data_IF_364155209447
#
_entry.id   IF_364155209447
#
_cell.length_a   1.000
_cell.length_b   1.000
_cell.length_c   1.000
_cell.angle_alpha   90.00
_cell.angle_beta   90.00
_cell.angle_gamma   90.00
#
_symmetry.space_group_name_H-M   'P 1'
#
loop_
_entity.id
_entity.type
_entity.pdbx_description
1 polymer ?
#
# COMPACT_ATOMS: atom_id res chain seq x y z
N UNK A 1 -6.20 4.23 -31.21
CA UNK A 1 -5.81 3.80 -29.99
C UNK A 1 -5.69 3.39 -28.49
N UNK A 2 -5.36 2.50 -28.10
CA UNK A 2 -5.63 1.70 -26.75
C UNK A 2 -5.18 2.17 -25.35
N UNK A 3 -6.67 1.87 -24.33
CA UNK A 3 -6.42 2.62 -23.32
C UNK A 3 -6.60 1.69 -22.37
N UNK A 4 -4.69 1.88 -21.74
CA UNK A 4 -4.50 1.10 -20.71
C UNK A 4 -4.10 0.98 -19.48
N UNK A 5 -4.79 1.82 -18.73
CA UNK A 5 -5.41 1.54 -17.56
C UNK A 5 -6.45 0.43 -17.25
N UNK A 6 -7.70 1.30 -17.51
CA UNK A 6 -8.64 0.46 -17.52
C UNK A 6 -8.98 -0.95 -18.76
N UNK A 7 -7.84 -0.98 -19.15
CA UNK A 7 -7.60 -2.34 -19.84
C UNK A 7 -6.96 -3.10 -18.96
N UNK A 8 -5.47 -3.08 -18.27
CA UNK A 8 -5.40 -3.83 -17.37
C UNK A 8 -5.93 -4.05 -16.09
N UNK A 9 -7.09 -3.51 -15.73
CA UNK A 9 -8.08 -4.01 -14.81
C UNK A 9 -8.92 -4.63 -15.28
N UNK A 10 -9.57 -4.11 -16.90
CA UNK A 10 -10.33 -5.21 -17.35
C UNK A 10 -9.97 -6.24 -17.74
N UNK A 11 -8.72 -6.54 -17.84
CA UNK A 11 -7.91 -8.08 -18.25
C UNK A 11 -7.53 -8.77 -17.24
N UNK A 12 -7.58 -8.07 -16.22
CA UNK A 12 -7.34 -9.10 -14.73
C UNK A 12 -8.68 -9.31 -14.11
N UNK A 13 -9.63 -8.40 -14.14
CA UNK A 13 -10.69 -8.58 -13.97
C UNK A 13 -11.88 -9.89 -14.56
N UNK A 14 -11.46 -9.76 -15.89
CA UNK A 14 -12.01 -10.95 -16.72
C UNK A 14 -11.57 -12.21 -16.65
N UNK A 15 -10.32 -12.12 -15.70
CA UNK A 15 -9.47 -13.75 -15.33
C UNK A 15 -10.06 -13.75 -14.27
N UNK A 16 -10.35 -12.60 -13.02
CA UNK A 16 -10.96 -13.26 -11.37
C UNK A 16 -12.17 -13.33 -11.46
N UNK A 17 -12.91 -12.13 -12.48
CA UNK A 17 -14.80 -12.01 -12.00
C UNK A 17 -14.95 -12.96 -12.72
N UNK A 18 -16.25 -13.62 -12.55
CA UNK A 18 -17.07 -14.20 -13.43
C UNK A 18 -18.42 -13.69 -14.17
N UNK A 19 -18.82 -12.75 -13.58
CA UNK A 19 -19.62 -12.08 -13.61
C UNK A 19 -19.53 -10.24 -14.23
N UNK A 20 -19.58 -9.67 -15.27
CA UNK A 20 -19.49 -8.37 -16.09
C UNK A 20 -20.06 -7.52 -15.18
N UNK A 21 -21.48 -7.49 -14.65
CA UNK A 21 -21.61 -6.42 -13.63
C UNK A 21 -21.10 -6.33 -12.48
N UNK A 22 -20.53 -7.46 -11.81
CA UNK A 22 -19.89 -7.27 -11.06
C UNK A 22 -17.96 -6.81 -11.52
N UNK A 23 -17.62 -7.41 -12.22
CA UNK A 23 -16.48 -6.81 -12.87
C UNK A 23 -16.75 -5.45 -12.82
N UNK A 24 -17.46 -4.62 -13.79
CA UNK A 24 -17.38 -3.18 -14.24
C UNK A 24 -17.52 -2.82 -12.90
N UNK A 25 -18.62 -2.38 -11.82
CA UNK A 25 -18.81 -2.04 -10.76
C UNK A 25 -17.67 -1.94 -9.94
N UNK A 26 -16.46 -2.44 -9.79
CA UNK A 26 -15.18 -3.49 -8.85
C UNK A 26 -14.23 -2.34 -9.46
N UNK A 27 -14.16 -2.53 -11.02
CA UNK A 27 -13.09 -1.70 -11.63
C UNK A 27 -13.34 0.41 -11.50
N UNK A 28 -14.82 0.45 -11.13
CA UNK A 28 -15.02 1.48 -10.95
C UNK A 28 -14.83 2.21 -9.66
N UNK A 29 -15.20 1.01 -8.49
CA UNK A 29 -15.09 1.53 -7.41
C UNK A 29 -13.49 1.61 -7.20
N UNK A 30 -12.56 0.63 -7.27
CA UNK A 30 -11.73 0.96 -7.28
C UNK A 30 -10.59 1.98 -7.81
N UNK A 31 -11.31 2.52 -8.82
CA UNK A 31 -10.37 3.66 -9.86
C UNK A 31 -10.73 5.03 -9.03
N UNK A 32 -12.08 4.68 -8.31
CA UNK A 32 -12.54 5.84 -7.40
C UNK A 32 -11.78 5.58 -6.00
N UNK A 33 -11.07 4.84 -5.75
CA UNK A 33 -11.12 4.62 -4.19
C UNK A 33 -9.51 5.36 -4.93
N UNK A 34 -9.00 4.86 -5.51
CA UNK A 34 -7.17 5.00 -5.89
C UNK A 34 -7.14 6.29 -6.51
N UNK A 35 -8.10 7.40 -6.68
CA UNK A 35 -8.24 8.80 -7.44
C UNK A 35 -7.13 8.85 -9.05
N UNK A 36 -7.67 7.77 -9.73
CA UNK A 36 -7.68 7.56 -10.47
C UNK A 36 -7.71 7.55 -12.28
N UNK A 37 -9.40 8.22 -11.85
CA UNK A 37 -10.79 8.81 -13.24
C UNK A 37 -9.80 9.34 -13.92
N UNK A 38 -9.38 9.97 -13.97
CA UNK A 38 -8.77 11.43 -14.72
C UNK A 38 -7.38 10.85 -15.34
N UNK A 39 -7.22 9.30 -14.85
CA UNK A 39 -5.85 8.44 -15.95
C UNK A 39 -6.33 7.16 -16.44
N UNK A 40 -7.65 7.11 -16.80
CA UNK A 40 -8.34 5.87 -17.51
C UNK A 40 -7.68 5.79 -19.18
N UNK A 41 -7.65 7.13 -19.10
CA UNK A 41 -7.23 7.08 -20.74
C UNK A 41 -5.03 7.36 -21.09
N UNK A 42 -4.96 7.23 -20.05
CA UNK A 42 -3.59 7.50 -19.64
C UNK A 42 -2.51 5.99 -20.07
N UNK A 43 -1.74 5.72 -20.54
CA UNK A 43 -1.35 4.98 -21.06
C UNK A 43 -0.03 4.46 -19.51
N UNK A 44 0.01 3.24 -18.68
CA UNK A 44 0.41 2.68 -18.03
C UNK A 44 1.99 3.16 -17.56
N UNK A 45 3.09 3.27 -18.77
CA UNK A 45 3.90 3.94 -19.08
C UNK A 45 4.64 5.32 -18.92
N UNK A 46 3.14 6.38 -18.64
CA UNK A 46 2.98 7.80 -18.63
C UNK A 46 2.68 7.89 -17.50
N UNK A 47 2.18 7.01 -16.53
CA UNK A 47 1.99 7.31 -15.26
C UNK A 47 3.41 7.93 -14.08
N UNK A 48 2.95 8.36 -13.62
CA UNK A 48 4.08 8.55 -12.28
C UNK A 48 4.35 7.56 -11.31
N UNK A 49 5.68 7.47 -10.34
CA UNK A 49 5.82 6.42 -9.68
C UNK A 49 4.71 6.47 -8.36
N UNK A 50 4.01 7.35 -8.22
CA UNK A 50 2.82 7.48 -7.09
C UNK A 50 1.40 6.47 -8.00
N UNK A 51 1.68 7.43 -8.85
CA UNK A 51 0.28 6.39 -10.13
C UNK A 51 0.22 5.30 -10.15
N UNK A 52 1.43 4.65 -10.26
CA UNK A 52 1.83 3.31 -10.67
C UNK A 52 1.64 2.31 -9.15
N UNK A 53 2.34 3.10 -8.39
CA UNK A 53 2.00 2.20 -7.40
C UNK A 53 0.38 2.12 -6.91
N UNK A 54 -0.71 3.46 -6.93
CA UNK A 54 -1.73 3.32 -6.52
C UNK A 54 -2.46 2.16 -7.47
N UNK A 55 -2.32 2.35 -9.15
CA UNK A 55 -3.17 1.36 -9.76
C UNK A 55 -2.73 0.14 -9.72
N UNK A 56 -1.28 -0.58 -9.09
CA UNK A 56 -1.18 -1.63 -8.74
C UNK A 56 -1.56 -2.51 -7.66
N UNK A 57 -1.57 -1.42 -6.63
CA UNK A 57 -2.49 -2.13 -4.95
C UNK A 57 -4.22 -2.23 -5.66
N UNK A 58 -4.66 -1.18 -6.62
CA UNK A 58 -6.02 -1.48 -7.39
C UNK A 58 -5.77 -3.05 -7.55
N UNK A 59 -5.34 -3.10 -9.03
CA UNK A 59 -5.64 -4.33 -9.43
C UNK A 59 -4.94 -5.46 -8.52
N UNK A 60 -4.41 -5.95 -7.56
CA UNK A 60 -4.35 -6.63 -6.14
C UNK A 60 -5.43 -7.08 -5.56
N UNK A 61 -6.23 -5.69 -5.73
CA UNK A 61 -7.92 -6.13 -4.95
C UNK A 61 -8.39 -6.63 -5.76
N UNK A 62 -8.60 -6.43 -7.17
CA UNK A 62 -9.74 -7.30 -7.99
C UNK A 62 -10.33 -8.39 -7.14
N UNK A 63 -9.12 -9.49 -7.10
CA UNK A 63 -9.01 -10.93 -6.68
C UNK A 63 -9.73 -10.56 -4.91
N UNK A 64 -10.24 -10.03 -4.70
CA UNK A 64 -10.50 -9.72 -2.77
C UNK A 64 -9.25 -10.81 -2.36
N UNK A 65 -8.31 -10.37 -1.82
CA UNK A 65 -7.35 -10.98 -1.42
C UNK A 65 -7.75 -10.82 -0.23
N UNK A 66 -7.86 -11.96 0.73
CA UNK A 66 -7.04 -11.94 2.46
C UNK A 66 -6.56 -11.42 3.03
N UNK A 67 -5.27 -11.39 2.30
CA UNK A 67 -3.65 -11.38 2.85
C UNK A 67 -3.09 -10.61 1.60
N UNK A 68 -2.52 -8.96 1.55
CA UNK A 68 -2.24 -7.93 0.90
C UNK A 68 -0.38 -7.86 1.09
N UNK A 69 0.55 -8.38 0.37
CA UNK A 69 1.49 -8.46 0.40
C UNK A 69 2.59 -7.08 -0.19
N UNK A 70 2.52 -5.75 0.47
CA UNK A 70 3.04 -4.85 -0.17
C UNK A 70 4.75 -5.00 0.14
N UNK A 71 5.78 -4.55 -0.82
CA UNK A 71 7.14 -4.06 -0.79
C UNK A 71 7.34 -3.07 -1.57
N UNK A 72 8.19 -2.18 -0.10
CA UNK A 72 8.59 -0.45 -0.60
C UNK A 72 7.36 0.30 -1.33
N UNK A 73 6.48 0.07 -0.71
CA UNK A 73 5.37 0.76 -1.20
C UNK A 73 5.21 2.71 -1.11
N UNK A 74 6.19 2.78 -0.52
CA UNK A 74 6.70 4.70 -0.04
C UNK A 74 8.41 4.83 -0.89
N UNK A 75 8.33 3.73 -0.93
CA UNK A 75 9.73 4.51 -1.69
C UNK A 75 10.00 5.19 -2.82
N UNK A 76 10.81 6.31 -2.94
CA UNK A 76 10.29 7.34 -4.32
C UNK A 76 9.04 8.43 -4.62
N UNK A 77 8.06 8.38 -3.35
CA UNK A 77 7.12 9.05 -3.25
C UNK A 77 7.46 10.75 -2.71
N UNK A 78 6.50 11.44 -3.13
CA UNK A 78 6.53 12.76 -2.31
C UNK A 78 5.30 12.20 -1.11
N UNK A 79 5.45 13.31 -0.32
CA UNK A 79 4.92 13.32 1.21
C UNK A 79 3.12 12.92 0.91
N UNK A 80 2.60 13.83 0.30
CA UNK A 80 1.07 13.88 -0.01
C UNK A 80 0.48 12.51 -0.22
N UNK A 81 1.45 12.35 -1.52
CA UNK A 81 1.50 10.57 -2.03
C UNK A 81 1.37 9.59 -1.12
N UNK A 82 2.37 10.00 0.04
CA UNK A 82 2.57 8.57 1.03
C UNK A 82 1.91 8.87 1.99
N UNK A 83 1.08 10.19 2.49
CA UNK A 83 -0.08 9.96 3.34
C UNK A 83 -1.51 9.74 2.48
N UNK A 84 -1.37 9.94 1.65
CA UNK A 84 -2.81 9.62 0.83
C UNK A 84 -2.53 8.05 0.64
N UNK A 85 -1.62 7.09 0.56
CA UNK A 85 -1.18 5.85 0.38
C UNK A 85 -1.29 5.03 2.10
N UNK A 86 -1.37 5.64 3.03
CA UNK A 86 -1.15 5.40 4.08
C UNK A 86 -2.94 5.68 4.57
N UNK A 87 -3.56 6.81 4.19
CA UNK A 87 -4.77 6.43 4.31
C UNK A 87 -5.74 5.31 3.59
N UNK A 88 -5.55 5.13 2.29
CA UNK A 88 -6.06 3.69 1.45
C UNK A 88 -5.73 2.62 2.21
N UNK A 89 -4.39 2.41 2.93
CA UNK A 89 -4.29 1.41 3.39
C UNK A 89 -4.50 1.00 4.87
N UNK A 90 -4.94 1.75 5.60
CA UNK A 90 -5.74 2.00 6.70
C UNK A 90 -7.53 1.88 6.74
N UNK A 91 -7.66 2.30 5.30
CA UNK A 91 -9.18 2.45 5.28
C UNK A 91 -10.13 1.27 4.42
N UNK A 92 -8.71 0.94 4.06
CA UNK A 92 -9.08 -0.21 3.19
C UNK A 92 -9.14 -1.65 4.00
N UNK A 93 -7.89 -1.75 5.28
CA UNK A 93 -8.44 -2.50 6.15
C UNK A 93 -9.63 -2.23 7.17
N UNK A 94 -9.55 -1.53 7.55
CA UNK A 94 -11.63 -1.26 8.10
C UNK A 94 -12.16 -1.94 7.55
N UNK A 95 -12.71 -1.20 6.16
CA UNK A 95 -13.80 -1.54 5.89
C UNK A 95 -13.58 -3.57 4.95
N UNK A 96 -12.67 -3.45 4.60
CA UNK A 96 -12.67 -5.18 3.99
C UNK A 96 -12.20 -6.25 5.45
N UNK A 97 -11.41 -5.72 6.12
CA UNK A 97 -10.78 -6.77 7.32
C UNK A 97 -9.42 -7.49 6.85
N UNK A 98 -8.84 -6.79 5.50
CA UNK A 98 -8.15 -7.40 4.43
C UNK A 98 -6.98 -7.33 5.76
N UNK A 99 -6.17 -8.55 5.90
CA UNK A 99 -4.67 -8.58 6.45
C UNK A 99 -3.67 -7.81 5.38
N UNK A 100 -2.70 -6.61 5.98
CA UNK A 100 -1.98 -6.14 5.15
C UNK A 100 -0.26 -6.20 5.30
N UNK A 101 0.70 -6.97 5.09
CA UNK A 101 1.98 -6.64 5.66
C UNK A 101 2.44 -5.82 3.82
N UNK A 102 3.15 -5.08 5.19
CA UNK A 102 4.51 -4.17 4.10
C UNK A 102 5.87 -3.98 4.67
N UNK A 103 6.03 -4.21 3.65
CA UNK A 103 7.99 -4.24 3.76
C UNK A 103 8.08 -2.81 3.13
N UNK A 104 8.86 -1.86 3.75
CA UNK A 104 9.97 -0.86 3.54
C UNK A 104 10.52 -0.89 4.65
N UNK A 105 11.26 0.15 3.76
CA UNK A 105 12.77 0.99 4.47
C UNK A 105 12.62 2.11 5.14
N UNK A 106 11.18 2.76 5.07
CA UNK A 106 10.55 4.07 5.66
C UNK A 106 10.02 3.63 6.79
N UNK A 107 10.62 3.46 7.65
CA UNK A 107 10.30 3.62 8.78
C UNK A 107 9.29 4.52 9.59
N UNK A 108 9.29 5.91 9.41
CA UNK A 108 7.91 6.52 10.37
C UNK A 108 7.18 6.38 9.28
N UNK A 109 7.28 6.33 8.04
CA UNK A 109 5.75 6.51 6.90
C UNK A 109 5.25 5.27 7.27
N UNK A 110 5.98 3.75 7.20
CA UNK A 110 5.48 2.83 7.82
C UNK A 110 4.98 2.73 9.03
N UNK A 111 5.21 2.85 10.25
CA UNK A 111 5.18 3.27 11.29
C UNK A 111 3.73 3.84 11.57
N UNK A 112 3.45 4.49 10.67
CA UNK A 112 2.16 5.67 10.73
C UNK A 112 1.16 5.13 10.47
N UNK A 113 1.08 3.68 9.42
CA UNK A 113 0.15 3.12 8.90
C UNK A 113 -0.46 1.91 9.63
N UNK A 114 0.58 1.12 10.53
CA UNK A 114 0.36 -0.21 10.72
C UNK A 114 0.21 -0.21 12.63
N UNK A 115 -0.45 -1.31 12.61
CA UNK A 115 -1.11 -1.98 14.09
C UNK A 115 0.00 -2.29 14.74
N UNK A 116 1.13 -3.44 14.40
CA UNK A 116 2.27 -3.67 15.02
C UNK A 116 3.45 -3.92 13.79
N UNK A 117 4.44 -4.00 13.68
CA UNK A 117 5.73 -4.07 13.21
C UNK A 117 6.50 -5.16 13.95
N UNK A 118 7.76 -5.43 12.82
CA UNK A 118 8.82 -6.09 13.10
C UNK A 118 10.22 -5.69 12.54
N UNK A 119 11.41 -5.44 13.55
CA UNK A 119 12.43 -5.79 12.90
C UNK A 119 13.20 -6.41 12.55
N UNK A 120 13.59 -6.21 11.76
CA UNK A 120 15.12 -7.80 10.62
C UNK A 120 16.19 -6.92 10.81
N UNK A 121 17.19 -7.75 11.74
CA UNK A 121 18.45 -7.63 11.28
C UNK A 121 18.86 -8.37 11.51
N UNK A 122 20.05 -9.02 10.42
CA UNK A 122 21.01 -10.04 10.53
C UNK A 122 20.37 -11.40 10.19
N UNK A 123 19.38 -11.16 9.85
CA UNK A 123 18.38 -12.83 9.46
C UNK A 123 17.42 -12.84 10.81
N UNK A 124 17.49 -12.10 11.65
CA UNK A 124 16.88 -12.36 12.78
C UNK A 124 16.04 -11.20 13.10
N UNK A 125 14.74 -11.68 14.02
CA UNK A 125 14.06 -10.52 14.61
C UNK A 125 14.29 -9.94 15.62
N UNK A 126 14.77 -8.62 16.05
CA UNK A 126 15.03 -8.10 16.80
C UNK A 126 14.62 -7.55 17.82
N UNK A 127 13.17 -7.16 17.45
CA UNK A 127 12.39 -6.36 18.09
C UNK A 127 10.82 -6.49 17.18
N UNK A 128 9.67 -6.78 18.16
CA UNK A 128 8.23 -6.19 17.31
C UNK A 128 7.64 -5.80 18.11
N UNK A 129 5.96 -5.18 17.97
CA UNK A 129 5.38 -4.59 18.44
C UNK A 129 4.61 -3.50 17.75
N UNK A 130 3.92 -2.76 18.15
CA UNK A 130 2.97 -1.91 18.34
C UNK A 130 3.86 -0.73 18.01
N UNK A 131 3.58 0.74 17.07
CA UNK A 131 4.80 1.59 16.47
C UNK A 131 5.34 1.95 18.04
N UNK A 132 4.59 2.25 18.97
CA UNK A 132 5.06 2.92 20.26
C UNK A 132 5.91 2.46 21.27
N UNK A 133 5.73 0.91 21.30
CA UNK A 133 6.58 0.00 21.90
C UNK A 133 7.80 0.03 20.88
N UNK A 134 7.88 0.07 19.90
CA UNK A 134 9.02 -0.19 18.96
C UNK A 134 10.47 1.11 19.27
N UNK A 135 9.35 2.51 18.75
CA UNK A 135 10.52 3.66 19.24
C UNK A 135 10.56 3.89 20.77
N UNK A 136 10.33 3.03 21.81
CA UNK A 136 10.96 2.78 22.71
C UNK A 136 11.90 1.68 23.07
N UNK A 137 11.59 0.78 22.29
CA UNK A 137 13.02 -0.55 22.65
C UNK A 137 14.06 -0.17 22.27
N UNK A 138 14.78 -0.48 23.27
CA UNK A 138 16.10 -0.30 22.91
C UNK A 138 17.15 -1.41 21.84
N UNK A 139 16.63 -2.31 21.74
CA UNK A 139 17.11 -3.37 20.34
C UNK A 139 16.87 -2.91 19.17
N UNK A 140 15.60 -1.80 19.23
CA UNK A 140 14.74 -1.59 18.00
C UNK A 140 15.48 -0.22 17.79
N UNK A 141 16.33 0.50 18.35
CA UNK A 141 16.70 1.55 18.29
C UNK A 141 18.37 1.24 17.86
N UNK A 142 19.12 0.84 18.55
CA UNK A 142 20.29 0.18 18.28
C UNK A 142 20.55 -0.35 16.67
N UNK A 143 19.47 -1.21 16.39
CA UNK A 143 19.39 -2.05 15.42
C UNK A 143 19.30 -0.92 13.98
N UNK A 144 18.27 -0.72 14.55
CA UNK A 144 17.59 0.28 12.81
C UNK A 144 17.10 2.19 13.26
N UNK A 145 16.66 2.38 14.50
CA UNK A 145 16.21 3.63 14.07
C UNK A 145 17.20 4.88 14.80
N UNK A 146 18.16 4.20 15.18
CA UNK A 146 19.59 5.31 16.00
C UNK A 146 18.82 6.04 17.31
N UNK A 147 19.54 6.92 18.07
CA UNK A 147 19.33 7.07 19.14
C UNK A 147 18.63 8.77 19.16
N UNK A 148 18.71 9.16 18.03
CA UNK A 148 17.90 10.77 17.43
C UNK A 148 16.48 10.34 16.67
N UNK A 149 15.94 9.02 16.62
CA UNK A 149 14.85 9.02 15.90
C UNK A 149 13.58 9.40 16.80
N UNK A 150 13.19 10.76 16.43
CA UNK A 150 11.52 10.58 17.20
C UNK A 150 10.60 10.62 16.00
N UNK A 151 9.31 9.84 17.05
CA UNK A 151 8.34 9.20 16.25
C UNK A 151 7.34 9.82 17.04
N UNK A 152 6.80 11.23 16.55
CA UNK A 152 5.57 12.08 16.73
C UNK A 152 4.49 11.25 15.83
N UNK A 153 3.46 10.31 16.27
CA UNK A 153 2.37 9.99 15.68
C UNK A 153 1.17 11.36 15.42
N UNK A 154 0.96 11.58 14.16
CA UNK A 154 0.57 12.78 13.89
C UNK A 154 -0.88 12.38 14.96
#
# INVERSE_FOLDING_TARGET
MKKINTQNLKAIAEIVINDKSLEEYKINSLISKFELENLKDVKAKFLSGGQKKKLVIALSLLSDPKVLLLDECFAALDVLTIKMLQEIIVNLQKETNITICICDHQARDLLACVDKAMILSNCKIVAEGSPKELVNNIDAKSAYFGDSFNFNKF
#
